data_IF_372506669312
#
_entry.id   IF_372506669312
#
_cell.length_a   1.000
_cell.length_b   1.000
_cell.length_c   1.000
_cell.angle_alpha   90.00
_cell.angle_beta   90.00
_cell.angle_gamma   90.00
#
_symmetry.space_group_name_H-M   'P 1'
#
loop_
_entity.id
_entity.type
_entity.pdbx_description
1 polymer ?
#
# COMPACT_ATOMS: atom_id res chain seq x y z
N UNK A 1 -6.81 22.80 9.84
CA UNK A 1 -5.98 21.30 9.75
C UNK A 1 -6.72 20.23 10.75
N UNK A 2 -7.22 19.16 10.39
CA UNK A 2 -7.91 18.27 11.32
C UNK A 2 -6.66 17.03 11.60
N UNK A 3 -6.55 17.08 12.69
CA UNK A 3 -5.25 16.13 13.25
C UNK A 3 -5.95 14.61 13.33
N UNK A 4 -5.23 13.94 11.72
CA UNK A 4 -5.59 13.15 11.33
C UNK A 4 -5.45 12.00 12.66
N UNK A 5 -5.89 11.45 14.06
CA UNK A 5 -5.58 10.66 14.54
C UNK A 5 -5.48 9.20 14.02
N UNK A 6 -6.32 8.89 12.98
CA UNK A 6 -5.96 7.12 12.39
C UNK A 6 -4.82 7.26 11.83
N UNK A 7 -4.17 8.37 10.76
CA UNK A 7 -3.12 8.40 9.95
C UNK A 7 -1.61 7.63 10.91
N UNK A 8 -1.80 8.77 12.33
CA UNK A 8 -0.40 8.26 13.18
C UNK A 8 -0.53 7.05 13.55
N UNK A 9 -1.69 6.43 13.63
CA UNK A 9 -1.90 4.77 13.85
C UNK A 9 -0.95 4.17 12.78
N UNK A 10 -1.37 4.30 11.71
CA UNK A 10 -0.91 3.35 10.82
C UNK A 10 0.42 3.58 10.24
N UNK A 11 0.76 4.72 10.54
CA UNK A 11 2.54 5.77 10.18
C UNK A 11 3.45 4.35 11.40
N UNK A 12 2.69 4.61 12.73
CA UNK A 12 3.56 3.91 13.78
C UNK A 12 3.53 2.31 13.73
N UNK A 13 2.16 1.34 12.96
CA UNK A 13 2.64 0.17 13.29
C UNK A 13 3.36 -0.14 11.69
N UNK A 14 3.60 0.84 10.96
CA UNK A 14 4.21 0.55 9.85
C UNK A 14 5.71 0.87 10.08
N UNK A 15 5.71 1.68 10.79
CA UNK A 15 7.49 2.40 11.07
C UNK A 15 7.83 1.27 12.41
N UNK A 16 7.33 0.89 13.29
CA UNK A 16 7.98 -0.16 14.03
C UNK A 16 7.75 -1.52 13.41
N UNK A 17 6.90 -1.68 12.72
CA UNK A 17 7.26 -3.23 12.13
C UNK A 17 8.22 -3.20 11.14
N UNK A 18 8.75 -1.95 10.32
CA UNK A 18 9.91 -2.43 9.42
C UNK A 18 11.08 -1.81 9.65
N UNK A 19 11.39 -1.29 11.06
CA UNK A 19 12.52 -1.12 11.59
C UNK A 19 12.57 -2.53 12.63
N UNK A 20 11.45 -3.30 12.75
CA UNK A 20 11.67 -4.43 13.44
C UNK A 20 12.17 -5.56 12.66
N UNK A 21 12.03 -5.26 11.33
CA UNK A 21 12.44 -5.97 10.13
C UNK A 21 14.12 -5.80 9.74
N UNK A 22 14.85 -4.78 10.17
CA UNK A 22 15.93 -4.32 9.82
C UNK A 22 15.91 -3.14 9.01
N UNK A 23 14.59 -2.69 8.38
CA UNK A 23 14.55 -1.51 7.94
C UNK A 23 15.38 -0.27 8.00
N UNK A 24 15.97 0.65 7.31
CA UNK A 24 16.06 2.10 7.65
C UNK A 24 14.55 2.86 7.01
N UNK A 25 13.62 3.18 8.20
CA UNK A 25 12.91 3.85 7.77
C UNK A 25 12.45 5.34 7.57
N UNK A 26 11.97 5.71 6.29
CA UNK A 26 11.92 7.29 6.17
C UNK A 26 10.64 7.82 6.01
N UNK A 27 9.89 8.68 6.51
CA UNK A 27 8.76 8.78 7.13
C UNK A 27 8.53 10.03 6.35
N UNK A 28 7.32 10.38 5.49
CA UNK A 28 6.93 11.74 4.87
C UNK A 28 5.67 12.14 4.61
N UNK A 29 5.06 13.42 5.66
CA UNK A 29 3.71 13.64 5.33
C UNK A 29 3.28 14.30 4.80
N UNK A 30 1.47 14.96 3.84
CA UNK A 30 1.03 15.72 3.79
C UNK A 30 1.91 16.48 2.19
N UNK A 31 2.88 15.55 1.40
CA UNK A 31 3.36 15.86 0.56
C UNK A 31 2.63 16.11 -0.73
N UNK A 32 2.85 17.24 -1.76
CA UNK A 32 2.27 17.65 -3.01
C UNK A 32 2.86 16.29 -3.91
N UNK A 33 1.72 16.62 -5.05
CA UNK A 33 2.55 15.60 -6.04
C UNK A 33 3.65 15.17 -5.90
N UNK A 34 4.18 16.44 -6.59
CA UNK A 34 5.67 16.87 -6.62
C UNK A 34 6.63 16.91 -5.92
N UNK A 35 6.47 16.86 -4.56
CA UNK A 35 7.41 16.30 -3.44
C UNK A 35 7.21 14.60 -3.58
N UNK A 36 6.57 14.13 -3.45
CA UNK A 36 6.20 12.79 -3.82
C UNK A 36 7.27 12.26 -4.71
N UNK A 37 7.12 12.85 -5.91
CA UNK A 37 8.31 12.60 -7.02
C UNK A 37 9.35 12.80 -6.68
N UNK A 38 9.33 13.62 -6.02
CA UNK A 38 10.94 14.34 -6.06
C UNK A 38 11.21 13.44 -4.61
N UNK A 39 11.02 13.38 -3.70
CA UNK A 39 11.18 11.97 -2.06
C UNK A 39 11.50 11.12 -3.53
N UNK A 40 10.78 10.14 -4.10
CA UNK A 40 11.11 8.84 -4.59
C UNK A 40 12.32 9.34 -5.59
N UNK A 41 12.12 10.03 -6.32
CA UNK A 41 13.11 10.51 -7.20
C UNK A 41 14.29 10.70 -6.49
N UNK A 42 14.86 11.03 -4.78
CA UNK A 42 15.87 11.82 -4.16
C UNK A 42 16.20 10.07 -4.11
N UNK A 43 15.44 9.35 -3.33
CA UNK A 43 15.80 7.88 -3.01
C UNK A 43 16.36 6.51 -4.08
N UNK A 44 15.73 7.30 -5.55
CA UNK A 44 16.23 6.08 -6.46
C UNK A 44 17.73 6.91 -6.66
N UNK A 45 18.01 7.61 -6.65
CA UNK A 45 19.43 8.26 -6.28
C UNK A 45 20.83 7.83 -5.45
N UNK A 46 20.03 7.37 -4.64
CA UNK A 46 21.19 6.46 -3.18
C UNK A 46 21.65 5.33 -3.92
N UNK A 47 22.85 4.76 -3.58
CA UNK A 47 23.21 3.63 -3.39
C UNK A 47 22.62 2.38 -2.79
N UNK A 48 22.20 1.89 -3.32
CA UNK A 48 21.24 0.24 -2.42
C UNK A 48 22.20 -0.41 -2.78
N UNK A 49 23.11 -0.79 -3.14
CA UNK A 49 23.89 -1.89 -3.41
C UNK A 49 24.03 -2.65 -2.21
N UNK A 50 23.99 -2.45 -0.93
CA UNK A 50 24.29 -3.10 0.30
C UNK A 50 22.91 -3.38 0.67
N UNK A 51 21.55 -2.84 0.37
CA UNK A 51 20.72 -3.00 1.10
C UNK A 51 20.11 -4.68 0.19
N UNK A 52 19.23 -5.53 0.60
CA UNK A 52 18.67 -6.35 0.14
C UNK A 52 17.09 -6.13 -0.98
N UNK A 53 16.57 -5.32 -0.18
CA UNK A 53 15.46 -4.81 -0.99
C UNK A 53 15.04 -3.39 -1.01
N UNK A 54 13.67 -2.77 -1.70
CA UNK A 54 13.17 -1.33 -1.27
C UNK A 54 11.60 -1.68 -1.11
N UNK A 55 10.86 -0.93 -0.30
CA UNK A 55 10.07 -0.78 -0.12
C UNK A 55 8.99 0.52 0.01
N UNK A 56 8.34 0.84 -0.45
CA UNK A 56 7.37 1.64 -0.41
C UNK A 56 5.99 2.05 0.42
N UNK A 57 6.12 2.22 1.40
CA UNK A 57 4.11 2.37 1.65
C UNK A 57 3.92 3.94 1.12
N UNK A 58 2.65 4.09 0.48
CA UNK A 58 1.76 4.89 0.08
C UNK A 58 0.60 5.22 0.22
N UNK A 59 0.42 6.12 1.11
CA UNK A 59 -1.27 6.29 1.83
C UNK A 59 -2.07 7.68 1.68
N UNK A 60 -2.62 8.03 0.75
CA UNK A 60 -3.45 9.02 0.33
C UNK A 60 -4.78 8.27 0.26
N UNK A 61 -5.56 9.66 -0.73
CA UNK A 61 -6.96 8.95 -1.25
C UNK A 61 -6.23 8.67 -2.66
N UNK A 62 -6.65 8.06 -3.42
CA UNK A 62 -6.74 7.27 -4.89
C UNK A 62 -8.02 7.15 -5.60
N UNK A 63 -7.68 6.62 -6.63
CA UNK A 63 -8.46 5.63 -7.54
C UNK A 63 -7.85 5.35 -8.50
N UNK A 64 -8.64 4.21 -9.11
CA UNK A 64 -7.84 3.33 -9.64
C UNK A 64 -6.37 3.69 -10.37
N UNK A 65 -5.21 3.06 -10.55
CA UNK A 65 -3.91 3.41 -10.86
C UNK A 65 -3.43 4.62 -10.53
N UNK A 66 -4.23 5.53 -9.78
CA UNK A 66 -3.72 6.66 -9.28
C UNK A 66 -3.55 6.70 -7.65
N UNK A 67 -2.74 8.02 -7.46
CA UNK A 67 -2.67 8.29 -5.86
C UNK A 67 -2.89 9.92 -6.11
N UNK A 68 -3.66 10.78 -4.89
CA UNK A 68 -3.36 12.04 -4.52
C UNK A 68 -2.84 13.01 -3.73
N UNK A 69 -1.95 14.04 -4.60
CA UNK A 69 -1.24 14.59 -3.47
C UNK A 69 -1.61 15.55 -2.70
N UNK A 70 -1.07 16.16 -1.70
CA UNK A 70 -1.90 17.49 -0.76
C UNK A 70 -1.85 18.81 -1.27
N UNK A 71 -1.31 18.75 -2.69
CA UNK A 71 -2.01 20.01 -3.54
C UNK A 71 -3.05 19.32 -4.79
N UNK A 72 -4.05 18.44 -4.73
CA UNK A 72 -5.12 18.06 -5.10
C UNK A 72 -4.62 17.67 -6.03
N UNK A 73 -3.13 17.21 -6.94
CA UNK A 73 -3.19 16.62 -8.12
C UNK A 73 -2.93 15.31 -7.64
N UNK A 74 -3.18 14.83 -9.32
CA UNK A 74 -3.64 12.83 -9.29
C UNK A 74 -2.06 12.65 -9.88
N UNK A 75 -1.58 11.73 -9.39
CA UNK A 75 -0.89 10.80 -10.03
C UNK A 75 -0.70 9.22 -10.25
N UNK A 76 -0.16 8.94 -11.43
CA UNK A 76 -0.38 7.41 -11.42
C UNK A 76 0.75 6.73 -10.88
N UNK A 77 0.45 5.87 -9.99
CA UNK A 77 1.04 4.78 -9.92
C UNK A 77 2.34 4.51 -10.55
N UNK A 78 1.96 4.12 -11.35
CA UNK A 78 2.98 3.70 -12.89
C UNK A 78 4.00 4.52 -12.59
N UNK A 79 4.15 6.20 -12.88
CA UNK A 79 4.66 7.18 -12.63
C UNK A 79 5.83 6.91 -11.59
N UNK A 80 5.04 6.55 -10.47
CA UNK A 80 5.88 6.86 -9.18
C UNK A 80 6.64 5.46 -9.20
N UNK A 81 5.93 4.17 -9.13
CA UNK A 81 6.82 2.97 -9.45
C UNK A 81 7.88 3.00 -10.54
N UNK A 82 7.72 3.62 -11.47
CA UNK A 82 8.59 3.52 -12.86
C UNK A 82 9.84 4.08 -12.29
N UNK A 83 10.70 5.23 -11.11
CA UNK A 83 11.31 5.73 -10.60
C UNK A 83 12.59 4.93 -10.38
N UNK A 84 12.03 3.71 -9.83
CA UNK A 84 12.12 2.35 -9.10
C UNK A 84 12.84 1.47 -10.28
N UNK A 85 13.05 1.67 -11.01
CA UNK A 85 13.33 -0.01 -12.38
C UNK A 85 14.82 0.68 -12.27
N UNK A 86 15.43 -0.68 -12.99
CA UNK A 86 16.70 -1.38 -13.33
C UNK A 86 17.32 0.31 -14.29
N UNK A 87 16.92 0.91 -14.90
CA UNK A 87 17.47 1.67 -15.73
C UNK A 87 17.29 3.21 -14.94
N UNK A 88 16.49 3.26 -14.19
CA UNK A 88 16.23 4.79 -13.48
C UNK A 88 17.41 4.65 -11.77
N UNK A 89 17.46 3.45 -11.39
CA UNK A 89 17.92 2.69 -10.21
C UNK A 89 19.01 1.76 -10.48
N UNK A 90 19.76 1.71 -11.30
CA UNK A 90 20.54 0.70 -10.91
C UNK A 90 21.22 0.17 -10.04
N UNK A 91 21.41 0.76 -8.61
CA UNK A 91 21.59 -0.43 -7.68
C UNK A 91 20.84 -1.07 -7.06
N UNK A 92 19.65 -0.76 -7.28
CA UNK A 92 18.00 -1.98 -7.20
C UNK A 92 18.00 -2.62 -7.82
N UNK A 93 19.05 -2.92 -9.02
CA UNK A 93 18.85 -4.25 -10.17
C UNK A 93 18.53 -5.32 -9.35
N UNK A 94 17.98 -6.35 -10.08
CA UNK A 94 17.95 -7.76 -9.80
C UNK A 94 17.32 -8.18 -7.89
N UNK A 95 16.80 -6.58 -7.18
CA UNK A 95 16.27 -6.35 -6.27
C UNK A 95 14.42 -6.27 -5.57
N UNK A 96 14.02 -7.11 -4.98
CA UNK A 96 12.48 -6.76 -4.94
C UNK A 96 12.24 -5.24 -4.50
N UNK A 97 11.42 -5.00 -5.15
CA UNK A 97 10.76 -3.57 -4.73
C UNK A 97 9.35 -3.56 -4.75
N UNK A 98 8.78 -3.55 -3.42
CA UNK A 98 7.80 -3.71 -2.72
C UNK A 98 6.67 -2.78 -2.47
N UNK A 99 5.80 -2.35 -3.03
CA UNK A 99 5.02 -1.22 -2.88
C UNK A 99 3.46 -1.58 -2.41
N UNK A 100 3.07 -1.33 -1.49
CA UNK A 100 2.01 -1.25 -0.34
C UNK A 100 0.97 0.18 -0.59
N UNK A 101 0.13 0.11 -1.11
CA UNK A 101 -0.97 1.59 -1.49
C UNK A 101 -2.16 0.93 -0.25
N UNK A 102 -2.18 2.18 0.38
CA UNK A 102 -3.43 2.61 1.31
C UNK A 102 -4.15 3.70 0.61
N UNK A 103 -4.63 2.81 -0.23
CA UNK A 103 -5.74 4.03 -1.34
C UNK A 103 -7.04 3.41 -1.59
N UNK A 104 -7.62 4.47 -1.47
CA UNK A 104 -9.15 4.23 -2.68
C UNK A 104 -8.72 3.14 -3.99
N UNK A 105 -9.58 2.69 -4.85
CA UNK A 105 -9.52 2.30 -5.89
C UNK A 105 -10.66 2.80 -7.26
N UNK A 106 -11.79 3.27 -6.78
CA UNK A 106 -13.16 3.69 -7.09
C UNK A 106 -13.74 4.10 -5.61
N UNK A 107 -15.54 3.98 -6.56
CA UNK A 107 -16.45 4.61 -5.17
C UNK A 107 -17.25 3.09 -4.95
N UNK A 108 -17.42 2.59 -5.33
CA UNK A 108 -18.17 0.85 -5.10
C UNK A 108 -17.84 0.67 -4.13
N UNK A 109 -19.29 0.63 -2.93
CA UNK A 109 -19.08 -0.46 -1.87
C UNK A 109 -18.88 -2.02 -2.19
N UNK A 110 -17.77 -2.74 -1.43
CA UNK A 110 -18.23 -4.15 -1.78
C UNK A 110 -19.27 -4.37 -0.76
N UNK A 111 -20.02 -5.00 -1.26
CA UNK A 111 -21.15 -5.52 -0.51
C UNK A 111 -21.17 -6.78 0.47
N UNK A 112 -20.48 -7.62 0.03
CA UNK A 112 -20.12 -8.85 0.42
C UNK A 112 -20.94 -9.63 -0.21
N UNK A 113 -20.37 -10.72 -0.27
CA UNK A 113 -21.18 -12.07 -0.90
C UNK A 113 -21.30 -13.34 0.45
N UNK A 114 -22.78 -13.52 0.88
CA UNK A 114 -23.10 -14.66 1.57
C UNK A 114 -22.58 -16.01 0.80
N UNK A 115 -21.46 -16.49 1.97
CA UNK A 115 -21.09 -17.53 0.95
C UNK A 115 -21.77 -19.08 0.96
N UNK A 116 -22.27 -19.26 -0.17
CA UNK A 116 -22.89 -20.37 -0.59
C UNK A 116 -22.06 -20.75 -2.36
N UNK A 117 -21.63 -21.52 -2.03
CA UNK A 117 -20.36 -22.22 -3.02
C UNK A 117 -20.57 -21.75 -4.05
N UNK A 118 -19.66 -20.68 -4.76
CA UNK A 118 -19.45 -20.47 -6.36
C UNK A 118 -17.55 -20.36 -6.65
N UNK A 119 -17.49 -21.17 -7.32
CA UNK A 119 -15.88 -20.70 -7.10
C UNK A 119 -16.29 -19.24 -8.20
N UNK A 120 -15.14 -18.22 -7.59
CA UNK A 120 -15.02 -16.99 -7.88
C UNK A 120 -14.06 -17.26 -9.25
N UNK A 121 -13.72 -16.84 -11.00
CA UNK A 121 -12.97 -16.92 -11.48
C UNK A 121 -12.09 -16.32 -11.17
N UNK A 122 -10.98 -16.82 -10.44
CA UNK A 122 -9.62 -15.74 -10.22
C UNK A 122 -9.18 -15.57 -11.14
N UNK A 123 -9.35 -14.23 -12.09
CA UNK A 123 -8.66 -13.41 -13.21
C UNK A 123 -7.72 -12.73 -12.14
N UNK A 124 -6.71 -13.13 -12.43
CA UNK A 124 -5.38 -13.13 -11.82
C UNK A 124 -4.85 -11.75 -12.91
N UNK A 125 -5.50 -10.43 -13.59
CA UNK A 125 -5.07 -9.50 -14.17
C UNK A 125 -4.73 -8.18 -13.67
N UNK A 126 -3.71 -8.16 -12.85
CA UNK A 126 -2.87 -6.94 -12.36
C UNK A 126 -1.70 -6.44 -12.54
N UNK A 127 -1.47 -6.56 -13.58
CA UNK A 127 -0.03 -6.47 -14.52
C UNK A 127 0.08 -5.21 -15.19
N UNK A 128 -0.65 -4.33 -14.93
CA UNK A 128 -0.52 -3.18 -16.30
C UNK A 128 -0.03 -1.75 -14.87
N UNK A 129 0.29 -2.17 -13.55
CA UNK A 129 0.89 -0.74 -13.12
C UNK A 129 2.24 -1.50 -12.36
N UNK A 130 2.94 -2.76 -13.14
CA UNK A 130 4.27 -3.06 -12.69
C UNK A 130 4.70 -2.77 -13.92
N UNK A 131 5.98 -1.80 -13.28
CA UNK A 131 6.79 -1.51 -14.24
C UNK A 131 7.90 -2.52 -15.10
N UNK A 132 8.31 -3.36 -14.73
CA UNK A 132 9.29 -4.40 -15.12
C UNK A 132 9.22 -5.60 -13.77
N UNK A 133 10.54 -6.77 -14.14
CA UNK A 133 10.84 -7.70 -13.06
C UNK A 133 11.05 -7.23 -11.69
N UNK A 134 11.06 -7.92 -10.61
CA UNK A 134 11.24 -8.14 -9.17
C UNK A 134 10.29 -6.54 -8.44
N UNK A 135 9.17 -6.12 -9.43
CA UNK A 135 8.10 -5.14 -8.11
C UNK A 135 6.93 -6.28 -7.69
N UNK A 136 6.64 -6.00 -6.79
CA UNK A 136 5.29 -6.34 -6.47
C UNK A 136 4.36 -4.85 -5.54
N UNK A 137 3.52 -4.91 -6.40
CA UNK A 137 2.49 -3.70 -6.09
C UNK A 137 1.19 -4.84 -5.39
N UNK A 138 1.46 -4.23 -3.72
CA UNK A 138 -0.31 -4.69 -3.28
C UNK A 138 -1.03 -3.69 -2.89
N UNK A 139 -2.21 -3.39 -3.21
CA UNK A 139 -3.31 -2.98 -2.78
C UNK A 139 -3.99 -3.10 -1.78
N UNK A 140 -4.62 -2.39 -0.80
CA UNK A 140 -5.35 -2.88 0.29
C UNK A 140 -6.86 -2.85 0.12
N UNK A 141 -7.40 -2.66 -1.45
CA UNK A 141 -8.83 -2.93 -2.02
C UNK A 141 -8.66 -3.63 -3.68
N UNK A 142 -9.65 -4.06 -3.59
CA UNK A 142 -10.08 -4.81 -4.83
C UNK A 142 -10.12 -3.35 -5.93
N UNK A 143 -10.05 -3.27 -7.34
CA UNK A 143 -10.13 -2.44 -8.35
C UNK A 143 -11.80 -1.86 -8.22
N UNK A 144 -12.18 -1.19 -8.28
CA UNK A 144 -13.49 -0.65 -8.06
C UNK A 144 -14.02 -0.09 -6.67
N UNK A 145 -13.62 -0.57 -5.39
CA UNK A 145 -13.86 -0.41 -4.48
C UNK A 145 -13.35 0.52 -3.42
N UNK A 146 -13.87 1.04 -2.50
CA UNK A 146 -13.30 2.05 -1.14
C UNK A 146 -12.55 1.21 -0.37
N UNK A 147 -11.60 2.26 0.08
CA UNK A 147 -10.43 1.65 0.91
C UNK A 147 -10.69 1.97 2.38
N UNK A 148 -11.41 1.36 3.35
CA UNK A 148 -11.58 1.30 4.46
C UNK A 148 -10.52 1.95 5.81
N UNK A 149 -11.16 2.90 6.08
CA UNK A 149 -9.34 3.80 7.42
C UNK A 149 -11.02 3.45 9.21
N UNK A 150 -10.31 3.22 10.07
CA UNK A 150 -11.01 3.24 11.33
C UNK A 150 -10.34 5.05 11.41
N UNK A 151 -10.95 5.69 12.44
CA UNK A 151 -10.23 6.92 12.89
C UNK A 151 -9.37 6.44 14.40
N UNK A 152 -10.20 5.62 14.78
CA UNK A 152 -8.95 5.96 15.87
C UNK A 152 -7.97 4.68 16.15
N UNK A 153 -8.51 3.36 15.30
CA UNK A 153 -7.43 2.26 15.16
C UNK A 153 -6.42 2.32 13.58
N UNK A 154 -6.97 2.92 12.96
CA UNK A 154 -6.23 2.94 11.92
C UNK A 154 -6.88 2.24 10.57
N UNK A 155 -5.82 1.37 9.52
CA UNK A 155 -6.71 1.06 8.91
C UNK A 155 -6.33 -0.67 8.98
N UNK A 156 -7.49 -1.38 8.34
CA UNK A 156 -7.36 -2.96 8.42
C UNK A 156 -6.60 -3.46 8.17
N UNK A 157 -6.02 -3.23 6.53
CA UNK A 157 -5.35 -3.75 6.03
C UNK A 157 -3.74 -3.35 6.79
N UNK A 158 -3.33 -2.09 6.80
CA UNK A 158 -1.81 -2.04 7.34
C UNK A 158 -2.08 -2.83 8.64
N UNK A 159 -2.72 -2.37 9.26
CA UNK A 159 -2.85 -3.63 10.40
C UNK A 159 -2.37 -5.21 10.36
N UNK A 160 -3.74 -5.49 9.36
CA UNK A 160 -3.46 -6.69 9.56
C UNK A 160 -1.74 -7.12 8.53
N UNK A 161 -1.59 -6.33 7.57
CA UNK A 161 -0.25 -6.73 6.65
C UNK A 161 1.14 -6.49 7.57
N UNK A 162 1.21 -5.54 8.58
CA UNK A 162 2.21 -5.20 9.98
C UNK A 162 2.18 -6.20 10.96
N UNK A 163 0.94 -7.02 11.12
CA UNK A 163 0.69 -8.32 12.08
C UNK A 163 0.85 -9.55 11.10
N UNK A 164 0.78 -9.75 10.15
CA UNK A 164 1.58 -10.48 9.30
C UNK A 164 3.05 -10.82 9.18
N UNK A 165 3.58 -9.36 8.74
CA UNK A 165 5.07 -9.54 8.63
C UNK A 165 5.91 -9.56 9.43
N UNK A 166 5.27 -9.68 11.39
CA UNK A 166 6.20 -9.83 12.21
C UNK A 166 6.61 -11.81 11.96
N UNK A 167 6.08 -12.59 11.44
CA UNK A 167 5.79 -14.03 11.04
C UNK A 167 7.35 -14.33 10.29
N UNK A 168 8.47 -14.39 10.34
CA UNK A 168 9.75 -14.62 10.00
C UNK A 168 9.93 -15.81 9.34
N UNK A 169 8.82 -16.94 9.39
CA UNK A 169 8.93 -18.03 8.85
C UNK A 169 8.40 -17.94 6.81
N UNK A 170 7.70 -17.07 6.76
CA UNK A 170 6.34 -17.11 5.70
C UNK A 170 7.48 -16.09 4.36
N UNK A 171 7.39 -16.65 2.98
CA UNK A 171 7.53 -16.02 1.67
C UNK A 171 6.40 -14.80 1.74
N UNK A 172 6.73 -13.69 1.46
CA UNK A 172 6.18 -12.29 1.25
C UNK A 172 5.05 -12.85 0.60
N UNK A 173 4.24 -13.28 -0.47
CA UNK A 173 3.21 -13.60 -1.03
C UNK A 173 1.94 -14.30 -0.14
N UNK A 174 2.89 -15.78 0.61
CA UNK A 174 2.13 -16.65 1.62
C UNK A 174 1.45 -15.42 2.66
N UNK A 175 2.41 -14.28 2.95
CA UNK A 175 1.77 -13.04 4.11
C UNK A 175 0.76 -12.54 3.05
N UNK A 176 0.77 -11.91 2.60
CA UNK A 176 -0.03 -11.31 1.82
C UNK A 176 -1.63 -12.21 1.60
N UNK A 177 -1.18 -13.47 0.99
CA UNK A 177 -2.02 -14.26 0.85
C UNK A 177 -2.90 -14.48 2.25
N UNK A 178 -2.67 -14.65 3.71
CA UNK A 178 -2.91 -14.50 4.92
C UNK A 178 -3.53 -13.54 5.26
N UNK A 179 -2.92 -12.36 4.87
CA UNK A 179 -3.58 -10.74 4.77
C UNK A 179 -4.84 -10.46 4.37
N UNK A 180 -5.08 -11.21 3.21
CA UNK A 180 -6.06 -11.10 2.38
C UNK A 180 -7.51 -11.52 2.92
N UNK A 181 -6.77 -12.89 3.28
CA UNK A 181 -7.89 -14.01 4.15
C UNK A 181 -8.20 -13.33 5.36
N UNK A 182 -7.32 -12.58 6.05
CA UNK A 182 -7.77 -12.37 7.37
C UNK A 182 -8.16 -10.39 7.18
N UNK A 183 -8.31 -9.63 6.26
CA UNK A 183 -8.79 -8.51 6.03
C UNK A 183 -10.25 -9.02 5.56
N UNK A 184 -10.48 -10.38 4.76
CA UNK A 184 -12.01 -10.62 4.49
C UNK A 184 -12.79 -11.04 5.77
N UNK A 185 -12.43 -11.40 6.81
CA UNK A 185 -13.15 -12.26 7.16
C UNK A 185 -13.10 -11.52 8.77
N UNK A 186 -12.39 -10.64 9.34
CA UNK A 186 -11.86 -9.71 10.40
C UNK A 186 -12.98 -8.62 10.24
N UNK A 187 -13.39 -8.57 9.25
CA UNK A 187 -14.06 -6.64 8.88
C UNK A 187 -15.69 -7.45 7.50
N UNK A 188 -16.47 -7.17 8.50
CA UNK A 188 -18.10 -7.26 8.52
C UNK A 188 -18.67 -5.62 8.55
N UNK A 189 -18.99 -4.89 7.07
CA UNK A 189 -19.49 -3.99 7.26
C UNK A 189 -20.74 -3.42 8.16
N UNK A 190 -20.40 -3.32 9.25
CA UNK A 190 -21.79 -3.14 10.40
C UNK A 190 -22.38 -1.76 11.04
N UNK A 191 -23.61 -1.57 9.93
CA UNK A 191 -24.46 -0.07 10.55
C UNK A 191 -23.69 1.10 9.61
N UNK A 192 -24.76 2.29 9.76
CA UNK A 192 -24.76 3.24 9.08
C UNK A 192 -23.59 4.15 9.44
N UNK A 193 -22.87 5.22 8.55
CA UNK A 193 -21.71 5.37 8.48
C UNK A 193 -20.95 6.19 8.74
N UNK A 194 -20.48 6.47 10.13
CA UNK A 194 -19.38 8.00 10.42
C UNK A 194 -18.59 7.94 9.32
N UNK A 195 -18.44 8.59 8.48
CA UNK A 195 -17.71 9.42 7.76
C UNK A 195 -16.60 10.03 8.64
N UNK A 196 -15.29 9.45 8.40
CA UNK A 196 -13.95 10.31 8.45
C UNK A 196 -13.16 10.43 7.56
N UNK A 197 -13.27 11.48 6.46
CA UNK A 197 -12.65 12.27 5.99
C UNK A 197 -11.03 12.18 6.28
N UNK A 198 -9.75 12.31 5.45
CA UNK A 198 -8.59 12.33 5.73
C UNK A 198 -8.19 13.61 5.65
#
# INVERSE_FOLDING_TARGET
>A
MKHNIGCSVDENFLSNTFKSLGFHVQVEKNLSANEIIDALRKVSKENHTDNSCFVCVLMSHGEEGTILGSDERWMPVKTLTSLMTSDLCPSLRDKPKLFFLQACRGLEYDPGVEADSVEAPGEFLGISDVPGADFLCCYSTVKGYYSWRNPEKGSVFIHELCEMLKDCHLEIIQILTRVNHRVANHFVASGPLQHTIY
#
